data_IF_682496462882
#
_entry.id   IF_682496462882
#
_cell.length_a   1.000
_cell.length_b   1.000
_cell.length_c   1.000
_cell.angle_alpha   90.00
_cell.angle_beta   90.00
_cell.angle_gamma   90.00
#
_symmetry.space_group_name_H-M   'P 1'
#
loop_
_entity.id
_entity.type
_entity.pdbx_description
1 polymer ?
#
# COMPACT_ATOMS: atom_id res chain seq x y z
N UNK A 1 -9.20 -6.41 7.97
CA UNK A 1 -9.26 -7.72 7.05
C UNK A 1 -8.26 -8.21 6.58
N UNK A 2 -8.45 -9.42 5.74
CA UNK A 2 -7.25 -10.36 4.51
C UNK A 2 -8.02 -10.27 3.52
N UNK A 3 -6.94 -9.94 2.61
CA UNK A 3 -7.95 -10.26 1.31
C UNK A 3 -6.62 -10.57 0.15
N UNK A 4 -7.36 -11.48 -1.17
CA UNK A 4 -6.47 -12.27 -1.61
C UNK A 4 -6.64 -11.54 -2.99
N UNK A 5 -5.96 -10.53 -3.27
CA UNK A 5 -6.25 -9.59 -5.04
C UNK A 5 -5.37 -9.96 -6.17
N UNK A 6 -6.06 -10.02 -7.19
CA UNK A 6 -5.41 -10.02 -8.06
C UNK A 6 -5.08 -8.52 -8.18
N UNK A 7 -3.54 -8.13 -9.26
CA UNK A 7 -2.63 -7.25 -10.06
C UNK A 7 -3.69 -5.99 -10.33
N UNK A 8 -5.00 -6.61 -11.07
CA UNK A 8 -5.90 -5.65 -11.14
C UNK A 8 -6.75 -4.92 -10.23
N UNK A 9 -7.51 -6.09 -9.19
CA UNK A 9 -7.82 -5.83 -7.87
C UNK A 9 -7.63 -4.92 -6.72
N UNK A 10 -6.33 -5.36 -7.12
CA UNK A 10 -4.95 -4.26 -5.88
C UNK A 10 -5.39 -2.81 -6.55
N UNK A 11 -4.89 -2.95 -7.94
CA UNK A 11 -4.84 -1.64 -8.54
C UNK A 11 -6.19 -0.87 -8.34
N UNK A 12 -7.20 -1.63 -9.00
CA UNK A 12 -9.08 -0.68 -8.65
C UNK A 12 -8.91 -0.21 -7.16
N UNK A 13 -8.59 -1.17 -6.07
CA UNK A 13 -8.78 -0.67 -5.42
C UNK A 13 -7.76 0.67 -4.33
N UNK A 14 -6.47 0.30 -4.76
CA UNK A 14 -5.62 1.62 -4.47
C UNK A 14 -5.91 2.85 -5.47
N UNK A 15 -6.80 2.88 -6.39
CA UNK A 15 -7.03 4.01 -6.98
C UNK A 15 -8.28 4.47 -6.36
N UNK A 16 -9.39 3.88 -6.10
CA UNK A 16 -10.54 4.06 -5.25
C UNK A 16 -10.35 4.89 -3.90
N UNK A 17 -8.81 4.23 -3.25
CA UNK A 17 -8.36 4.57 -2.16
C UNK A 17 -7.77 6.22 -2.45
N UNK A 18 -7.02 6.53 -3.45
CA UNK A 18 -5.93 7.59 -3.99
C UNK A 18 -7.21 9.15 -3.97
N UNK A 19 -8.62 8.53 -4.69
CA UNK A 19 -9.37 9.47 -5.05
C UNK A 19 -9.79 9.84 -3.99
N UNK A 20 -10.01 9.48 -2.45
CA UNK A 20 -10.50 9.65 -1.65
C UNK A 20 -10.02 9.94 -0.39
N UNK A 21 -8.64 9.49 -0.27
CA UNK A 21 -7.86 9.61 0.89
C UNK A 21 -6.35 9.73 0.48
N UNK A 22 -5.61 10.58 1.25
CA UNK A 22 -4.11 10.46 1.20
C UNK A 22 -3.46 9.45 1.59
N UNK A 23 -3.11 8.95 0.54
CA UNK A 23 -2.22 7.83 0.53
C UNK A 23 -0.02 8.29 0.58
N UNK A 24 0.63 7.18 1.67
CA UNK A 24 1.60 7.16 2.29
C UNK A 24 2.15 6.19 2.00
N UNK A 25 3.30 5.87 1.23
CA UNK A 25 3.68 4.36 0.80
C UNK A 25 5.45 4.16 1.67
N UNK A 26 5.52 3.50 2.37
CA UNK A 26 6.91 2.66 3.04
C UNK A 26 6.74 1.40 2.08
N UNK A 27 8.18 0.72 1.14
CA UNK A 27 8.57 0.13 0.70
C UNK A 27 9.48 -0.76 1.32
N UNK A 28 9.81 -2.03 2.30
CA UNK A 28 10.89 -2.43 2.63
C UNK A 28 11.72 -3.45 1.84
N UNK A 29 12.90 -3.00 1.54
CA UNK A 29 13.56 -4.41 0.89
C UNK A 29 14.87 -4.82 1.72
N UNK A 30 14.87 -6.50 1.89
CA UNK A 30 16.17 -6.95 2.56
C UNK A 30 17.21 -6.83 1.43
N UNK A 31 18.89 -6.37 2.23
CA UNK A 31 19.79 -6.60 1.88
C UNK A 31 20.25 -7.29 2.35
N UNK A 32 21.88 -7.54 1.28
CA UNK A 32 23.01 -8.67 2.35
C UNK A 32 23.30 -8.56 3.86
N UNK A 33 23.22 -6.66 4.22
CA UNK A 33 24.34 -6.09 4.90
C UNK A 33 22.99 -5.49 5.88
N UNK A 34 21.84 -5.63 5.38
CA UNK A 34 20.70 -4.61 6.45
C UNK A 34 19.89 -4.61 5.36
N UNK A 35 19.08 -3.30 5.16
CA UNK A 35 17.35 -2.96 4.63
C UNK A 35 17.56 -1.87 4.26
N UNK A 36 16.81 -1.67 3.08
CA UNK A 36 16.49 -0.45 2.51
C UNK A 36 14.97 0.18 2.73
N UNK A 37 14.44 1.45 2.88
CA UNK A 37 13.28 1.63 2.58
C UNK A 37 13.03 2.93 1.54
N UNK A 38 11.96 2.72 1.20
CA UNK A 38 11.33 4.08 0.16
C UNK A 38 10.28 4.24 0.98
N UNK A 39 10.50 5.74 1.33
CA UNK A 39 9.10 6.53 1.71
C UNK A 39 8.37 7.92 1.20
N UNK A 40 7.28 7.97 0.91
CA UNK A 40 6.87 8.79 0.68
C UNK A 40 5.19 9.27 -0.48
N UNK A 41 4.47 10.70 0.28
CA UNK A 41 3.48 10.63 -0.75
C UNK A 41 2.90 9.55 -1.44
N UNK A 42 2.18 9.15 -1.97
CA UNK A 42 1.49 8.62 -3.80
C UNK A 42 0.92 9.27 -4.30
N UNK A 43 1.51 9.70 -5.64
CA UNK A 43 0.56 10.54 -5.98
C UNK A 43 0.60 9.63 -7.49
N UNK A 44 -1.13 9.66 -8.08
CA UNK A 44 -1.67 9.16 -9.18
C UNK A 44 -0.96 7.83 -9.36
N UNK A 45 -2.40 6.71 -8.70
CA UNK A 45 -1.94 5.74 -8.78
C UNK A 45 -2.55 5.10 -9.78
N UNK A 46 -2.06 4.85 -11.33
CA UNK A 46 -2.35 4.59 -12.30
C UNK A 46 -2.69 3.05 -12.60
N UNK A 47 -3.60 2.22 -12.70
CA UNK A 47 -4.05 1.22 -13.50
C UNK A 47 -3.49 1.18 -14.83
N UNK A 48 -2.32 0.38 -15.39
CA UNK A 48 -2.08 0.26 -16.85
C UNK A 48 -3.14 -0.49 -17.24
N UNK A 49 -4.33 -0.08 -17.79
CA UNK A 49 -5.94 -0.66 -17.80
C UNK A 49 -5.24 -2.24 -19.04
N UNK A 50 -5.96 -3.36 -18.65
CA UNK A 50 -6.52 -4.48 -19.49
C UNK A 50 -6.73 -3.62 -21.06
N UNK A 51 -5.44 -3.29 -21.80
CA UNK A 51 -5.49 -3.25 -23.20
C UNK A 51 -6.05 -4.86 -23.81
N UNK A 52 -7.64 -4.85 -24.09
CA UNK A 52 -8.20 -5.73 -24.79
C UNK A 52 -7.22 -5.85 -26.22
N UNK A 53 -6.23 -6.19 -26.72
CA UNK A 53 -6.07 -6.79 -27.39
C UNK A 53 -6.25 -7.58 -28.60
N UNK A 54 -7.45 -7.64 -29.23
CA UNK A 54 -7.73 -8.50 -30.67
C UNK A 54 -6.51 -8.90 -30.82
N UNK A 55 -5.87 -9.91 -31.21
CA UNK A 55 -5.00 -10.94 -31.16
C UNK A 55 -3.54 -10.09 -30.83
N UNK A 56 -3.45 -11.58 -30.00
CA UNK A 56 -2.32 -11.84 -29.39
C UNK A 56 -1.24 -10.96 -28.52
N UNK A 57 -1.81 -9.80 -28.12
CA UNK A 57 -0.98 -8.88 -27.24
C UNK A 57 -1.27 -9.27 -25.63
N UNK A 58 0.03 -9.20 -25.05
CA UNK A 58 0.16 -9.03 -24.19
C UNK A 58 -0.17 -8.50 -22.74
N UNK A 59 -1.21 -8.87 -22.00
CA UNK A 59 -2.14 -8.98 -20.77
C UNK A 59 -1.31 -7.38 -20.34
N UNK A 60 -1.37 -5.95 -20.23
CA UNK A 60 -1.09 -5.78 -18.95
C UNK A 60 -1.14 -5.57 -17.76
N UNK A 61 -0.14 -6.27 -16.85
CA UNK A 61 -0.53 -6.85 -15.46
C UNK A 61 0.30 -5.82 -14.63
N UNK A 62 0.23 -4.49 -14.50
CA UNK A 62 0.91 -3.62 -13.81
C UNK A 62 0.64 -2.82 -13.36
N UNK A 63 0.76 -2.24 -12.24
CA UNK A 63 -0.08 -0.87 -11.44
C UNK A 63 1.21 -0.20 -11.49
N UNK A 64 1.30 1.29 -12.27
CA UNK A 64 2.40 2.35 -11.86
C UNK A 64 1.74 3.12 -10.93
N UNK A 65 2.78 2.96 -9.80
CA UNK A 65 2.76 4.10 -8.82
C UNK A 65 3.53 5.75 -8.78
N UNK A 66 3.27 6.53 -8.81
CA UNK A 66 4.35 7.59 -8.51
C UNK A 66 4.80 7.66 -7.27
N UNK A 67 5.51 8.02 -6.38
CA UNK A 67 6.01 8.74 -4.92
C UNK A 67 6.75 9.94 -5.40
N UNK A 68 6.19 11.03 -4.71
CA UNK A 68 6.89 11.95 -5.10
C UNK A 68 7.79 12.39 -3.69
N UNK A 69 8.74 12.93 -4.45
CA UNK A 69 9.78 13.75 -2.80
C UNK A 69 9.86 15.09 -3.02
N UNK A 70 9.96 15.47 -2.01
CA UNK A 70 9.92 16.90 -1.68
C UNK A 70 10.68 17.57 -2.46
N UNK A 71 10.82 18.54 -3.19
CA UNK A 71 11.20 19.57 -4.41
C UNK A 71 12.83 18.61 -5.01
N UNK A 72 12.71 17.29 -4.75
CA UNK A 72 14.02 16.55 -5.91
C UNK A 72 13.22 15.55 -7.26
N UNK A 73 11.79 15.58 -7.39
CA UNK A 73 11.18 14.98 -8.30
C UNK A 73 10.55 13.68 -7.72
N UNK A 74 10.11 12.96 -8.51
CA UNK A 74 9.08 11.40 -8.64
C UNK A 74 9.96 10.41 -8.69
N UNK A 75 9.49 9.45 -7.85
CA UNK A 75 10.46 8.09 -8.07
C UNK A 75 9.17 7.22 -8.45
N UNK A 76 9.11 6.70 -9.80
CA UNK A 76 8.32 5.51 -10.39
C UNK A 76 8.48 4.19 -9.50
N UNK A 77 7.40 3.80 -9.17
CA UNK A 77 7.09 2.50 -8.65
C UNK A 77 6.40 1.51 -9.87
N UNK A 78 6.57 -0.15 -10.31
CA UNK A 78 5.87 -0.62 -10.84
C UNK A 78 5.83 -1.86 -10.18
N UNK A 79 4.22 -2.35 -9.57
CA UNK A 79 4.16 -3.73 -9.05
C UNK A 79 3.29 -4.42 -10.23
N UNK A 80 4.12 -5.61 -10.31
CA UNK A 80 3.52 -6.44 -11.23
C UNK A 80 3.09 -7.97 -10.89
N UNK A 81 2.06 -8.13 -11.44
CA UNK A 81 1.56 -9.43 -11.20
C UNK A 81 1.86 -10.69 -11.82
N UNK A 82 2.14 -11.45 -11.43
CA UNK A 82 2.36 -13.03 -12.17
C UNK A 82 0.75 -13.47 -12.57
N UNK A 83 0.95 -14.07 -13.90
CA UNK A 83 -0.39 -15.11 -14.42
C UNK A 83 -0.52 -15.87 -12.82
N UNK A 84 -2.01 -15.73 -12.41
CA UNK A 84 -3.05 -16.52 -11.51
C UNK A 84 -2.39 -16.29 -10.33
N UNK A 85 -1.26 -15.25 -10.40
CA UNK A 85 -0.86 -15.33 -8.99
C UNK A 85 -1.90 -13.99 -8.12
N UNK A 86 -2.21 -13.98 -6.78
CA UNK A 86 -2.35 -13.20 -6.14
C UNK A 86 -1.64 -12.32 -5.21
N UNK A 87 -2.16 -11.20 -4.58
CA UNK A 87 -1.48 -10.56 -3.53
C UNK A 87 -2.07 -10.78 -2.11
N UNK A 88 -0.71 -11.27 -0.85
CA UNK A 88 -2.04 -10.96 -0.05
C UNK A 88 -2.37 -10.09 0.63
N UNK A 89 -3.55 -9.28 1.18
CA UNK A 89 -4.27 -7.63 1.50
C UNK A 89 -3.93 -7.94 2.73
N UNK A 90 -3.41 -7.11 3.80
CA UNK A 90 -3.92 -7.11 4.92
C UNK A 90 -4.10 -5.46 5.23
N UNK A 91 -5.62 -4.90 5.25
CA UNK A 91 -6.15 -4.17 5.79
C UNK A 91 -6.66 -3.24 7.24
N UNK A 92 -5.79 -2.96 8.17
CA UNK A 92 -5.86 -3.04 9.50
C UNK A 92 -5.65 -1.36 10.14
N UNK A 93 -6.49 -1.25 11.52
CA UNK A 93 -5.81 -0.28 12.16
C UNK A 93 -4.48 -0.18 12.15
N UNK A 94 -3.65 1.47 12.41
CA UNK A 94 -2.52 1.02 12.49
C UNK A 94 -2.74 1.57 14.13
N UNK A 95 -1.52 0.83 14.38
CA UNK A 95 -1.19 0.35 16.00
C UNK A 95 0.07 1.35 16.46
N UNK A 96 0.17 2.11 17.56
CA UNK A 96 1.35 2.69 18.30
C UNK A 96 1.69 1.75 19.26
N UNK A 97 2.57 2.68 19.75
CA UNK A 97 3.05 2.16 21.41
C UNK A 97 3.48 3.25 21.86
N UNK A 98 1.99 3.79 23.20
CA UNK A 98 2.64 4.50 24.35
C UNK A 98 3.17 4.15 25.22
N UNK A 99 3.99 5.38 25.07
CA UNK A 99 5.24 5.30 26.49
C UNK A 99 4.95 5.73 27.74
N UNK A 100 4.72 5.47 29.00
CA UNK A 100 4.95 5.73 30.09
C UNK A 100 6.36 6.66 30.47
N UNK A 101 6.14 7.73 31.39
CA UNK A 101 7.04 8.27 31.63
C UNK A 101 7.93 7.31 32.92
N UNK A 102 6.97 6.91 33.50
CA UNK A 102 7.71 5.96 34.43
C UNK A 102 7.78 4.53 34.09
N UNK A 103 9.14 4.21 33.98
CA UNK A 103 9.91 2.93 33.90
C UNK A 103 9.22 1.76 34.43
N UNK A 104 7.82 1.39 34.64
CA UNK A 104 6.73 0.65 35.20
C UNK A 104 5.82 0.10 34.25
N UNK A 105 5.91 1.01 32.98
CA UNK A 105 4.56 0.91 31.82
C UNK A 105 5.09 -0.44 31.41
N UNK A 106 3.84 -1.30 30.98
CA UNK A 106 3.90 -2.45 30.44
C UNK A 106 3.29 -1.60 28.96
N UNK A 107 4.29 -2.77 28.28
CA UNK A 107 4.48 -2.08 26.90
C UNK A 107 2.70 -2.07 25.94
N UNK A 108 2.25 -1.67 25.91
CA UNK A 108 0.58 -1.31 25.85
C UNK A 108 0.67 -1.03 24.69
N UNK A 109 0.30 -2.29 23.33
CA UNK A 109 -0.34 -1.69 21.92
C UNK A 109 -1.58 -1.42 21.77
N UNK A 110 -1.45 -0.24 21.38
CA UNK A 110 -2.85 0.79 21.00
C UNK A 110 -3.25 0.64 19.57
N UNK A 111 -4.85 0.42 19.44
CA UNK A 111 -4.91 0.95 17.96
C UNK A 111 -4.99 2.49 18.25
N UNK A 112 -4.92 2.53 16.41
CA UNK A 112 -4.74 4.43 16.24
C UNK A 112 -6.53 3.97 14.85
N UNK A 113 -7.69 4.44 15.60
CA UNK A 113 -8.61 4.32 14.71
C UNK A 113 -8.83 5.19 13.58
N UNK A 114 -8.31 6.64 13.79
CA UNK A 114 -8.34 7.49 12.87
C UNK A 114 -6.94 7.47 11.60
N UNK A 115 -6.40 6.34 11.40
CA UNK A 115 -4.98 5.45 10.48
C UNK A 115 -5.66 4.32 10.28
N UNK A 116 -5.50 3.84 8.68
CA UNK A 116 -5.35 2.39 8.47
C UNK A 116 -4.23 2.09 7.52
N UNK A 117 -4.09 1.16 7.68
CA UNK A 117 -2.78 0.53 7.00
C UNK A 117 -3.19 -0.47 6.80
N UNK A 118 -2.51 -0.53 5.21
CA UNK A 118 -3.25 -1.48 3.78
C UNK A 118 -1.88 -2.12 3.64
N UNK A 119 -1.06 -3.43 3.74
CA UNK A 119 -0.34 -3.99 3.67
C UNK A 119 0.08 -5.07 2.45
N UNK A 120 0.68 -5.16 1.42
CA UNK A 120 0.70 -6.17 0.29
C UNK A 120 1.49 -7.04 0.57
N UNK A 121 1.37 -8.31 1.27
CA UNK A 121 2.80 -9.13 1.63
C UNK A 121 3.01 -8.76 2.96
N UNK A 122 4.58 -8.54 3.34
CA UNK A 122 4.83 -8.40 4.14
C UNK A 122 5.97 -7.07 3.63
N UNK A 123 6.14 -6.87 2.21
CA UNK A 123 6.91 -5.18 2.14
C UNK A 123 6.68 -4.45 1.59
N UNK A 124 5.45 -3.70 1.43
CA UNK A 124 5.10 -3.23 0.62
C UNK A 124 3.96 -2.26 1.77
N UNK A 125 3.92 -1.26 2.58
CA UNK A 125 2.83 -0.86 3.78
C UNK A 125 2.86 0.37 2.91
N UNK A 126 1.23 0.41 2.54
CA UNK A 126 0.04 1.95 2.15
C UNK A 126 -0.15 2.60 3.72
N UNK A 127 -0.23 4.22 4.09
CA UNK A 127 -0.52 4.64 5.31
C UNK A 127 -1.42 5.26 4.69
N UNK A 128 -2.91 4.92 5.14
CA UNK A 128 -4.13 5.85 4.62
C UNK A 128 -4.78 6.30 6.00
N UNK A 129 -4.56 7.99 6.05
CA UNK A 129 -5.20 9.30 6.97
C UNK A 129 -6.71 8.69 7.05
N UNK A 130 -7.40 7.86 7.10
CA UNK A 130 -8.49 7.81 7.29
C UNK A 130 -9.10 5.86 8.25
N UNK A 131 -10.04 6.16 9.04
CA UNK A 131 -10.61 4.77 9.86
C UNK A 131 -10.71 3.41 8.72
N UNK A 132 -10.53 2.46 9.81
CA UNK A 132 -10.71 1.10 8.68
C UNK A 132 -11.94 0.76 7.65
N UNK A 133 -12.97 1.72 9.01
CA UNK A 133 -14.45 1.57 8.69
C UNK A 133 -15.03 1.83 7.32
N UNK A 134 -14.29 3.09 7.50
CA UNK A 134 -14.59 3.58 5.96
C UNK A 134 -13.64 3.33 4.80
N UNK A 135 -12.25 2.76 4.86
CA UNK A 135 -11.74 2.44 3.83
C UNK A 135 -12.46 0.84 3.59
N UNK A 136 -13.11 0.03 4.54
CA UNK A 136 -13.95 -1.30 4.28
C UNK A 136 -15.21 -1.22 3.50
N UNK A 137 -15.67 0.51 3.10
CA UNK A 137 -17.03 0.78 2.25
C UNK A 137 -16.28 0.98 0.62
N UNK A 138 -14.78 0.97 0.36
CA UNK A 138 -14.23 1.19 -0.79
C UNK A 138 -14.01 -0.23 -1.48
N UNK A 139 -14.08 -1.32 -1.04
CA UNK A 139 -13.39 -2.06 -1.65
C UNK A 139 -14.93 -3.23 -2.13
#
# INVERSE_FOLDING_TARGET
MNLQLTVYELGALLKRIEEKCKLEILIKSNLSGGWMTITGPVDNAKITRESITKCGGNKDNIIDIIIEKDGEGSIPLKITGASNKKFDVNIAPAKYRELSPNNLSLNIVKANDDITKLRIDENIIFTIKENVKNIEKLI
#
